data_IF_978692502196
#
_entry.id   IF_978692502196
#
_cell.length_a   1.000
_cell.length_b   1.000
_cell.length_c   1.000
_cell.angle_alpha   90.00
_cell.angle_beta   90.00
_cell.angle_gamma   90.00
#
_symmetry.space_group_name_H-M   'P 1'
#
loop_
_entity.id
_entity.type
_entity.pdbx_description
1 polymer ?
#
# COMPACT_ATOMS: atom_id res chain seq x y z
N UNK A 1 10.16 1.39 -21.23
CA UNK A 1 8.11 1.43 -21.55
C UNK A 1 7.75 2.61 -20.30
N UNK A 2 7.07 3.39 -20.49
CA UNK A 2 6.46 3.86 -19.59
C UNK A 2 6.11 2.92 -17.96
N UNK A 3 5.39 1.60 -18.79
CA UNK A 3 4.43 0.81 -18.12
C UNK A 3 5.85 -0.43 -17.26
N UNK A 4 6.46 -0.26 -17.62
CA UNK A 4 7.88 -1.06 -16.65
C UNK A 4 8.42 -0.17 -15.76
N UNK A 5 8.41 0.91 -15.86
CA UNK A 5 9.02 1.58 -15.00
C UNK A 5 7.85 2.02 -13.72
N UNK A 6 6.61 2.05 -14.04
CA UNK A 6 5.54 2.04 -13.12
C UNK A 6 5.51 0.86 -12.68
N UNK A 7 5.38 -0.35 -12.70
CA UNK A 7 5.78 -1.72 -12.17
C UNK A 7 7.03 -1.65 -11.49
N UNK A 8 8.25 -1.21 -12.24
CA UNK A 8 9.54 -1.73 -10.85
C UNK A 8 9.54 -0.61 -9.49
N UNK A 9 8.35 0.80 -9.61
CA UNK A 9 8.58 1.63 -8.66
C UNK A 9 7.64 1.03 -7.42
N UNK A 10 6.43 0.82 -8.15
CA UNK A 10 5.40 -0.26 -6.92
C UNK A 10 6.09 -1.26 -6.36
N UNK A 11 6.90 -2.37 -7.28
CA UNK A 11 7.49 -3.56 -6.43
C UNK A 11 8.80 -2.91 -5.64
N UNK A 12 9.58 -2.12 -5.93
CA UNK A 12 10.25 -1.46 -5.08
C UNK A 12 9.84 -1.03 -3.45
N UNK A 13 8.71 -0.44 -4.58
CA UNK A 13 8.01 0.03 -2.58
C UNK A 13 7.35 -0.90 -1.53
N UNK A 14 7.12 -1.85 -2.31
CA UNK A 14 6.59 -3.16 -1.93
C UNK A 14 7.72 -3.62 -1.21
N UNK A 15 8.62 -4.33 -1.58
CA UNK A 15 10.22 -4.23 -0.57
C UNK A 15 10.27 -3.96 -0.06
N UNK A 16 10.28 -2.39 0.18
CA UNK A 16 10.58 -1.48 0.99
C UNK A 16 9.67 -1.65 2.35
N UNK A 17 8.46 -1.80 2.23
CA UNK A 17 7.40 -2.09 3.10
C UNK A 17 7.91 -3.21 3.73
N UNK A 18 7.93 -4.49 3.16
CA UNK A 18 8.63 -5.97 3.73
C UNK A 18 9.65 -5.70 4.91
N UNK A 19 10.71 -5.03 3.78
CA UNK A 19 11.97 -5.11 4.29
C UNK A 19 11.46 -3.99 5.81
N UNK A 20 10.98 -3.43 6.28
CA UNK A 20 10.17 -2.97 7.68
C UNK A 20 9.38 -4.09 8.67
N UNK A 21 9.21 -4.70 7.61
CA UNK A 21 8.24 -5.90 8.65
C UNK A 21 8.60 -6.20 10.24
N UNK A 22 8.21 -6.59 10.64
CA UNK A 22 8.99 -6.94 12.53
C UNK A 22 9.80 -5.98 12.93
N UNK A 23 10.15 -4.57 12.45
CA UNK A 23 10.94 -3.73 12.88
C UNK A 23 9.57 -2.72 13.74
N UNK A 24 9.31 -3.36 14.68
CA UNK A 24 8.46 -2.45 16.14
C UNK A 24 7.19 -3.38 16.50
N UNK A 25 6.54 -2.56 17.04
CA UNK A 25 5.08 -3.26 17.67
C UNK A 25 4.39 -4.28 16.53
N UNK A 26 3.24 -4.90 17.17
CA UNK A 26 2.34 -5.82 16.03
C UNK A 26 1.75 -4.41 15.44
N UNK A 27 1.29 -3.54 15.75
CA UNK A 27 0.45 -2.45 15.10
C UNK A 27 1.54 -1.74 13.72
N UNK A 28 2.68 -1.50 13.97
CA UNK A 28 3.82 -1.19 13.09
C UNK A 28 3.66 -2.38 12.13
N UNK A 29 4.09 -3.79 12.41
CA UNK A 29 4.25 -4.30 11.86
C UNK A 29 3.08 -4.83 10.70
N UNK A 30 1.65 -4.74 11.12
CA UNK A 30 0.30 -4.71 10.43
C UNK A 30 0.30 -3.65 9.45
N UNK A 31 0.88 -2.86 9.66
CA UNK A 31 0.60 -1.42 8.57
C UNK A 31 1.71 -1.29 7.87
N UNK A 32 3.21 -2.41 8.35
CA UNK A 32 4.13 -3.21 6.46
C UNK A 32 3.46 -3.58 5.83
N UNK A 33 2.42 -4.42 6.29
CA UNK A 33 2.61 -5.90 5.29
C UNK A 33 1.39 -5.22 4.35
N UNK A 34 0.29 -4.19 5.18
CA UNK A 34 -1.01 -3.40 4.93
C UNK A 34 -0.39 -2.71 3.49
N UNK A 35 1.20 -2.08 3.84
CA UNK A 35 1.23 -1.20 2.82
C UNK A 35 1.94 -1.84 1.55
N UNK A 36 2.43 -3.50 1.85
CA UNK A 36 3.08 -4.41 0.77
C UNK A 36 1.91 -4.59 0.16
N UNK A 37 0.67 -5.15 0.54
CA UNK A 37 -0.40 -5.65 0.23
C UNK A 37 -0.96 -4.10 -1.28
N UNK A 38 -0.62 -3.24 -1.09
CA UNK A 38 -1.34 -2.07 -1.47
C UNK A 38 -0.38 -1.88 -2.79
N UNK A 39 1.20 -1.62 -2.76
CA UNK A 39 1.69 -1.67 -4.01
C UNK A 39 1.38 -2.88 -4.69
N UNK A 40 1.19 -4.12 -4.39
CA UNK A 40 1.25 -5.10 -5.10
C UNK A 40 -0.11 -4.98 -5.91
N UNK A 41 -1.07 -4.49 -5.54
CA UNK A 41 -2.40 -4.51 -5.50
C UNK A 41 -2.40 -3.52 -6.82
N UNK A 42 -1.81 -2.30 -6.97
CA UNK A 42 -1.52 -1.99 -8.15
C UNK A 42 -0.96 -2.40 -9.27
N UNK A 43 -0.15 -3.32 -9.09
CA UNK A 43 0.73 -4.00 -10.06
C UNK A 43 -0.22 -5.35 -10.74
N UNK A 44 -1.01 -5.54 -9.61
CA UNK A 44 -2.28 -6.63 -10.20
C UNK A 44 -3.32 -6.35 -10.66
N UNK A 45 -3.89 -4.96 -10.52
CA UNK A 45 -4.74 -5.05 -10.66
C UNK A 45 -6.30 -4.83 -9.38
N UNK A 46 -5.83 -5.69 -8.32
CA UNK A 46 -6.18 -5.64 -7.45
C UNK A 46 -6.60 -5.11 -6.50
N UNK A 47 -7.94 -4.64 -6.29
CA UNK A 47 -8.26 -3.47 -5.27
C UNK A 47 -8.94 -4.24 -3.78
N UNK A 48 -8.19 -3.72 -2.49
CA UNK A 48 -9.13 -4.50 -1.60
C UNK A 48 -10.44 -3.44 -1.09
N UNK A 49 -11.15 -3.90 0.17
CA UNK A 49 -12.06 -3.21 0.34
C UNK A 49 -11.71 -1.84 0.97
N UNK A 50 -10.36 -2.21 2.17
CA UNK A 50 -9.49 -0.90 2.49
C UNK A 50 -9.32 -0.06 1.15
N UNK A 51 -8.58 -0.22 0.11
CA UNK A 51 -8.33 0.65 -0.79
C UNK A 51 -9.53 1.71 -0.99
N UNK A 52 -10.54 0.70 -1.46
CA UNK A 52 -11.63 1.75 -1.34
C UNK A 52 -12.18 2.53 -0.41
N UNK A 53 -12.41 2.33 0.83
CA UNK A 53 -12.41 3.03 2.06
C UNK A 53 -11.35 4.07 2.13
N UNK A 54 -10.11 4.04 1.81
CA UNK A 54 -9.62 4.69 1.69
C UNK A 54 -9.44 5.97 0.25
N UNK A 55 -10.22 5.40 -0.36
CA UNK A 55 -11.01 6.64 -1.49
C UNK A 55 -12.33 7.27 -0.98
N UNK A 56 -13.11 6.30 -0.69
CA UNK A 56 -14.19 7.36 0.39
C UNK A 56 -14.39 8.37 1.50
N UNK A 57 -12.85 7.67 2.00
CA UNK A 57 -12.94 8.32 3.13
C UNK A 57 -11.33 9.53 3.16
N UNK A 58 -10.97 9.54 1.76
CA UNK A 58 -9.98 10.76 1.42
C UNK A 58 -10.53 11.98 0.99
N UNK A 59 -12.03 11.99 0.82
CA UNK A 59 -12.68 13.16 0.19
C UNK A 59 -13.35 13.55 1.87
N UNK A 60 -13.70 12.69 2.69
CA UNK A 60 -14.08 13.33 3.88
C UNK A 60 -13.64 14.27 4.35
N UNK A 61 -13.37 15.78 4.54
CA UNK A 61 -12.59 16.43 5.55
C UNK A 61 -12.14 15.87 7.14
N UNK A 62 -11.19 15.77 7.26
CA UNK A 62 -10.95 15.25 8.72
C UNK A 62 -11.68 16.69 9.78
N UNK A 63 -13.15 16.64 10.15
CA UNK A 63 -13.52 17.69 10.37
C UNK A 63 -15.28 17.79 10.64
N UNK A 64 -15.77 16.45 10.79
CA UNK A 64 -17.15 16.66 11.18
C UNK A 64 -17.36 15.40 12.06
#
# INVERSE_FOLDING_TARGET
SLTQSRHSRHLGACAAALARFGRGDLAVAAEQLRLARRELGRITGHVGAEDVLDIIFRDFCVGK
#
